data_IF_790520067681
#
_entry.id   IF_790520067681
#
_cell.length_a   1.000
_cell.length_b   1.000
_cell.length_c   1.000
_cell.angle_alpha   90.00
_cell.angle_beta   90.00
_cell.angle_gamma   90.00
#
_symmetry.space_group_name_H-M   'P 1'
#
loop_
_entity.id
_entity.type
_entity.pdbx_description
1 polymer ?
#
# COMPACT_ATOMS: atom_id res chain seq x y z
N UNK A 1 5.70 -3.39 -16.63
CA UNK A 1 3.95 -3.45 -16.43
C UNK A 1 2.88 -2.15 -16.42
N UNK A 2 2.28 -2.35 -17.47
CA UNK A 2 1.33 -1.29 -17.82
C UNK A 2 0.71 -0.76 -16.51
N UNK A 3 1.07 0.52 -15.85
CA UNK A 3 0.21 1.08 -14.71
C UNK A 3 -0.58 1.93 -15.37
N UNK A 4 -1.82 1.78 -16.30
CA UNK A 4 -2.28 2.58 -16.68
C UNK A 4 -3.80 2.78 -15.78
N UNK A 5 -4.20 1.53 -15.51
CA UNK A 5 -5.10 1.58 -14.53
C UNK A 5 -4.96 2.13 -12.69
N UNK A 6 -3.70 2.47 -13.09
CA UNK A 6 -3.24 2.97 -11.62
C UNK A 6 -3.87 4.25 -11.23
N UNK A 7 -3.61 5.06 -12.07
CA UNK A 7 -4.35 6.23 -11.84
C UNK A 7 -5.86 6.50 -11.55
N UNK A 8 -6.76 5.69 -12.01
CA UNK A 8 -7.69 5.71 -11.12
C UNK A 8 -7.72 5.53 -9.32
N UNK A 9 -6.84 5.02 -9.02
CA UNK A 9 -6.41 4.69 -7.53
C UNK A 9 -6.16 6.19 -7.10
N UNK A 10 -5.92 7.57 -7.62
CA UNK A 10 -5.24 8.31 -7.19
C UNK A 10 -6.33 8.70 -6.06
N UNK A 11 -5.69 9.47 -4.49
CA UNK A 11 -7.12 10.09 -3.70
C UNK A 11 -7.49 8.88 -3.04
N UNK A 12 -6.89 7.70 -3.53
CA UNK A 12 -7.87 6.85 -2.53
C UNK A 12 -6.71 5.85 -1.97
N UNK A 13 -6.84 5.54 -0.39
CA UNK A 13 -5.95 4.71 0.13
C UNK A 13 -5.59 3.26 -0.20
N UNK A 14 -4.56 2.66 -0.53
CA UNK A 14 -4.22 1.62 -1.40
C UNK A 14 -3.65 0.76 -0.45
N UNK A 15 -3.59 -0.42 -0.69
CA UNK A 15 -2.32 -1.31 -0.08
C UNK A 15 -1.60 -1.81 -1.19
N UNK A 16 -0.23 -1.45 -1.18
CA UNK A 16 1.01 -2.03 -2.05
C UNK A 16 1.42 -3.30 -1.54
N UNK A 17 1.21 -4.18 -2.10
CA UNK A 17 1.97 -5.24 -2.53
C UNK A 17 3.40 -5.12 -2.95
N UNK A 18 4.93 -5.63 -2.43
CA UNK A 18 5.89 -5.63 -3.29
C UNK A 18 6.50 -7.11 -2.70
N UNK A 19 7.54 -7.15 -4.12
CA UNK A 19 8.31 -8.13 -3.58
C UNK A 19 9.72 -8.17 -2.56
N UNK A 20 9.12 -7.09 -1.93
CA UNK A 20 10.58 -6.95 -0.82
C UNK A 20 9.40 -7.27 0.72
N UNK A 21 10.09 -7.13 1.93
CA UNK A 21 9.44 -7.52 3.04
C UNK A 21 8.41 -6.43 3.37
N UNK A 22 8.41 -5.69 2.56
CA UNK A 22 7.35 -4.00 3.18
C UNK A 22 6.34 -4.28 2.68
N UNK A 23 5.24 -4.51 2.88
CA UNK A 23 4.14 -3.76 2.52
C UNK A 23 3.64 -2.15 2.98
N UNK A 24 3.05 -1.60 1.99
CA UNK A 24 2.71 -0.18 2.42
C UNK A 24 1.40 0.34 1.92
N UNK A 25 0.65 0.66 3.37
CA UNK A 25 -0.67 1.38 3.11
C UNK A 25 -0.53 2.58 3.05
N UNK A 26 -1.37 3.40 2.21
CA UNK A 26 -1.55 4.89 2.37
C UNK A 26 -2.07 5.61 1.39
N UNK A 27 -2.19 6.80 1.30
CA UNK A 27 -2.88 7.50 0.10
C UNK A 27 -2.22 7.59 -1.24
N UNK A 28 -2.42 7.08 -2.35
CA UNK A 28 -2.06 7.28 -3.47
C UNK A 28 -2.18 8.64 -4.27
N UNK A 29 -0.73 9.28 -3.96
CA UNK A 29 -1.00 10.83 -4.84
C UNK A 29 -0.59 10.83 -5.95
N UNK A 30 0.41 9.93 -6.59
CA UNK A 30 1.11 10.30 -8.06
C UNK A 30 1.43 9.45 -8.36
N UNK A 31 1.07 8.96 -9.61
CA UNK A 31 1.59 7.85 -10.02
C UNK A 31 2.68 8.19 -11.44
N UNK A 32 4.02 8.25 -11.29
CA UNK A 32 5.26 8.43 -12.36
C UNK A 32 5.83 7.62 -12.99
N UNK A 33 6.49 8.29 -13.89
CA UNK A 33 7.03 7.15 -14.71
C UNK A 33 7.48 5.77 -14.20
N UNK A 34 8.50 6.32 -13.16
CA UNK A 34 9.19 4.54 -12.61
C UNK A 34 8.70 4.62 -11.24
N UNK A 35 8.00 5.19 -10.37
CA UNK A 35 7.39 5.00 -8.98
C UNK A 35 5.97 5.68 -9.19
N UNK A 36 5.60 5.06 -7.60
CA UNK A 36 3.85 5.79 -7.04
C UNK A 36 4.67 6.60 -6.05
N UNK A 37 4.04 7.42 -6.02
CA UNK A 37 4.37 8.21 -4.43
C UNK A 37 2.62 8.07 -3.45
N UNK A 38 3.35 7.75 -2.46
CA UNK A 38 1.77 7.63 -1.51
C UNK A 38 2.31 8.69 -0.65
N UNK A 39 1.05 9.01 0.63
CA UNK A 39 1.21 9.65 1.15
C UNK A 39 0.48 9.25 2.65
N UNK A 40 0.95 9.22 3.75
CA UNK A 40 0.84 8.96 4.95
C UNK A 40 0.41 7.90 5.17
N UNK A 41 1.82 7.10 4.90
CA UNK A 41 2.13 5.75 4.90
C UNK A 41 2.39 5.43 6.12
N UNK A 42 1.42 3.94 6.33
CA UNK A 42 1.94 3.26 7.31
C UNK A 42 3.16 1.76 6.28
N UNK A 43 4.43 2.09 6.79
CA UNK A 43 5.40 1.05 6.05
C UNK A 43 5.33 -0.17 7.39
N UNK A 44 4.93 -1.22 6.70
CA UNK A 44 4.97 -2.67 7.91
C UNK A 44 6.08 -3.26 6.91
N UNK A 45 6.66 -3.95 8.30
CA UNK A 45 7.77 -4.56 7.90
C UNK A 45 7.43 -6.20 7.86
N UNK A 46 6.98 -7.05 7.40
CA UNK A 46 6.22 -8.58 7.37
C UNK A 46 7.09 -9.28 8.33
N UNK A 47 8.35 -9.51 8.47
CA UNK A 47 9.48 -10.34 9.46
C UNK A 47 9.56 -9.83 10.96
N UNK A 48 8.95 -8.11 10.74
CA UNK A 48 8.83 -7.66 12.16
C UNK A 48 7.78 -7.74 12.93
N UNK A 49 6.48 -8.45 12.22
CA UNK A 49 5.48 -8.19 13.11
C UNK A 49 4.82 -9.82 13.28
N UNK A 50 4.41 -9.83 14.67
CA UNK A 50 3.88 -11.16 14.90
C UNK A 50 2.80 -11.61 13.94
N UNK A 51 2.14 -10.36 13.65
CA UNK A 51 0.82 -10.72 12.14
C UNK A 51 1.47 -11.34 11.47
N UNK A 52 0.76 -12.07 10.44
CA UNK A 52 0.42 -12.07 9.12
C UNK A 52 -0.22 -11.03 8.25
N UNK A 53 0.45 -10.82 6.98
CA UNK A 53 0.08 -9.47 6.45
C UNK A 53 -1.34 -9.23 6.34
N UNK A 54 -2.24 -10.69 6.05
CA UNK A 54 -3.53 -11.10 6.03
C UNK A 54 -4.44 -10.17 7.06
N UNK A 55 -4.35 -11.00 8.31
CA UNK A 55 -4.45 -9.88 9.58
C UNK A 55 -4.05 -8.58 9.89
N UNK A 56 -2.56 -7.50 9.36
CA UNK A 56 -2.40 -6.56 9.50
C UNK A 56 -3.36 -5.53 8.66
N UNK A 57 -3.73 -5.99 7.10
CA UNK A 57 -4.33 -5.42 6.47
C UNK A 57 -5.82 -4.96 6.63
N UNK A 58 -6.47 -6.47 7.43
CA UNK A 58 -7.51 -6.60 7.73
C UNK A 58 -8.10 -5.14 9.22
N UNK A 59 -6.64 -5.24 9.92
CA UNK A 59 -6.77 -4.40 11.17
C UNK A 59 -6.67 -2.73 10.63
N UNK A 60 -6.08 -2.61 9.86
CA UNK A 60 -5.90 -1.33 9.09
C UNK A 60 -6.69 -0.85 8.59
N UNK A 61 -7.84 -2.19 8.04
CA UNK A 61 -9.24 -1.67 7.34
C UNK A 61 -10.05 -1.69 8.23
N UNK A 62 -10.41 -1.92 9.89
CA UNK A 62 -10.85 -2.12 10.50
C UNK A 62 -10.82 -0.45 11.36
N UNK A 63 -9.34 -0.64 11.80
CA UNK A 63 -9.32 0.76 12.37
C UNK A 63 -8.24 1.70 11.74
N UNK A 64 -8.46 1.71 10.53
CA UNK A 64 -7.87 2.80 10.43
C UNK A 64 -5.95 2.74 9.75
N UNK A 65 -5.17 3.26 8.94
CA UNK A 65 -3.71 3.50 8.67
C UNK A 65 -3.44 4.18 9.61
N UNK A 66 -2.66 3.85 10.56
CA UNK A 66 -1.48 4.19 11.70
C UNK A 66 -0.26 4.99 10.92
N UNK A 67 -0.18 6.20 10.43
CA UNK A 67 1.24 6.62 9.29
C UNK A 67 2.24 6.42 10.09
N UNK A 68 3.21 5.77 9.63
CA UNK A 68 4.93 5.79 10.06
C UNK A 68 5.68 6.99 9.30
N UNK A 69 5.44 6.97 8.08
CA UNK A 69 5.91 8.37 6.92
C UNK A 69 4.83 9.23 6.38
N UNK A 70 5.45 10.54 6.48
CA UNK A 70 4.39 11.07 5.47
C UNK A 70 3.89 11.06 3.67
N UNK A 71 5.27 10.60 3.65
CA UNK A 71 5.67 10.03 2.47
C UNK A 71 6.51 9.12 1.82
N UNK A 72 5.89 8.60 0.85
CA UNK A 72 7.05 7.37 0.02
C UNK A 72 6.53 7.22 -1.12
N UNK A 73 8.06 6.96 -1.99
CA UNK A 73 8.16 6.88 -3.24
C UNK A 73 8.25 4.97 -3.95
N UNK A 74 7.98 4.70 -3.78
CA UNK A 74 7.91 3.04 -4.12
C UNK A 74 7.80 3.05 -5.68
N UNK A 75 8.78 1.97 -6.34
CA UNK A 75 9.17 1.60 -7.38
C UNK A 75 8.36 0.60 -7.96
N UNK A 76 7.80 1.42 -8.97
CA UNK A 76 6.70 0.24 -9.76
C UNK A 76 7.34 -1.28 -10.12
N UNK A 77 8.88 -1.30 -10.69
CA UNK A 77 8.80 -2.52 -10.87
C UNK A 77 9.17 -3.72 -9.34
N UNK A 78 8.95 -2.54 -8.50
CA UNK A 78 8.68 -3.23 -7.20
C UNK A 78 7.32 -4.33 -6.46
N UNK A 79 6.21 -3.55 -7.23
CA UNK A 79 5.54 -3.39 -6.85
C UNK A 79 4.58 -4.39 -7.87
N UNK A 80 4.36 -5.64 -6.54
CA UNK A 80 3.69 -7.22 -6.90
C UNK A 80 1.86 -6.94 -7.56
N UNK A 81 1.66 -5.97 -6.08
CA UNK A 81 0.08 -5.66 -6.82
C UNK A 81 -0.39 -4.57 -5.70
N UNK A 82 -1.49 -3.79 -6.23
CA UNK A 82 -2.10 -2.23 -5.35
C UNK A 82 -3.26 -3.03 -5.78
N UNK A 83 -3.98 -2.46 -4.41
CA UNK A 83 -5.48 -2.70 -4.41
C UNK A 83 -6.20 -1.35 -3.13
N UNK A 84 -7.43 -0.83 -3.41
CA UNK A 84 -7.51 -0.09 -2.43
C UNK A 84 -8.29 -0.98 -0.99
N UNK A 85 -7.75 -0.18 0.09
CA UNK A 85 -7.80 -0.89 0.92
C UNK A 85 -9.87 -1.12 1.04
N UNK A 86 -10.69 -0.75 0.67
CA UNK A 86 -11.89 -0.35 0.98
C UNK A 86 -12.51 -1.56 -0.05
N UNK A 87 -11.67 -2.29 -0.74
CA UNK A 87 -12.35 -3.40 -1.51
C UNK A 87 -11.21 -4.58 -0.64
N UNK A 88 -10.90 -4.75 0.12
CA UNK A 88 -10.58 -5.58 1.27
C UNK A 88 -11.07 -6.28 1.79
N UNK A 89 -11.87 -7.71 1.18
CA UNK A 89 -12.79 -8.75 1.68
C UNK A 89 -12.31 -9.40 3.09
N UNK A 90 -13.48 -9.20 3.90
CA UNK A 90 -13.48 -10.12 5.18
C UNK A 90 -13.67 -11.63 5.67
N UNK A 91 -12.97 -12.50 6.47
CA UNK A 91 -13.93 -13.52 6.45
C UNK A 91 -14.11 -13.43 7.50
#
# INVERSE_FOLDING_TARGET
MDSAGWEALVGKVVVVDTDSRFVYLGTLDKVEVEFIVLKDVDVHDRRESPSTKEQYVMDTKKFGVKPNRKEVNVRKAQVVSISKLADIVGF
#
